data_IF_405630912271
#
_entry.id   IF_405630912271
#
_cell.length_a   1.000
_cell.length_b   1.000
_cell.length_c   1.000
_cell.angle_alpha   90.00
_cell.angle_beta   90.00
_cell.angle_gamma   90.00
#
_symmetry.space_group_name_H-M   'P 1'
#
loop_
_entity.id
_entity.type
_entity.pdbx_description
1 polymer ?
#
# COMPACT_ATOMS: atom_id res chain seq x y z
N UNK A 1 41.51 15.46 54.84
CA UNK A 1 41.70 15.17 56.32
C UNK A 1 40.74 16.39 56.87
N UNK A 2 39.95 15.84 57.04
CA UNK A 2 39.03 15.10 58.36
C UNK A 2 37.74 15.34 58.49
N UNK A 3 36.94 13.90 58.51
CA UNK A 3 35.38 13.54 58.89
C UNK A 3 34.18 14.48 58.77
N UNK A 4 33.09 13.80 58.41
CA UNK A 4 32.77 12.42 59.41
C UNK A 4 31.21 13.16 59.53
N UNK A 5 29.98 12.13 58.91
CA UNK A 5 28.75 12.61 59.16
C UNK A 5 28.10 11.38 58.97
N UNK A 6 27.68 10.27 59.67
CA UNK A 6 26.59 9.37 60.32
C UNK A 6 25.92 8.83 59.21
N UNK A 7 25.87 7.26 58.92
CA UNK A 7 24.89 6.40 58.70
C UNK A 7 23.79 7.10 59.43
N UNK A 8 22.43 6.36 58.67
CA UNK A 8 21.14 6.11 58.93
C UNK A 8 20.25 6.12 60.14
N UNK A 9 18.94 5.89 60.47
CA UNK A 9 17.69 4.82 60.46
C UNK A 9 16.77 5.76 59.20
N UNK A 10 16.12 4.18 58.58
CA UNK A 10 14.76 4.15 57.92
C UNK A 10 13.74 4.61 58.80
N UNK A 11 12.59 4.17 58.26
CA UNK A 11 11.72 3.77 57.61
C UNK A 11 10.87 3.78 56.76
N UNK A 12 10.32 3.46 55.84
CA UNK A 12 8.93 3.09 55.09
C UNK A 12 8.02 4.08 55.15
N UNK A 13 7.83 4.37 53.83
CA UNK A 13 5.97 4.42 53.31
C UNK A 13 6.01 3.86 51.90
N UNK A 14 5.69 2.70 51.79
CA UNK A 14 5.15 1.88 50.32
C UNK A 14 4.16 2.49 49.81
N UNK A 15 4.15 3.45 48.84
CA UNK A 15 3.03 3.51 47.66
C UNK A 15 2.77 2.60 46.70
N UNK A 16 2.49 1.63 47.45
CA UNK A 16 1.51 0.63 46.72
C UNK A 16 0.86 1.34 45.30
N UNK A 17 1.47 1.15 43.79
CA UNK A 17 1.28 1.65 42.49
C UNK A 17 -0.24 0.72 42.29
N UNK A 18 -1.56 1.12 42.49
CA UNK A 18 -2.55 0.33 41.99
C UNK A 18 -2.25 0.20 40.90
N UNK A 19 -2.73 -1.08 40.01
CA UNK A 19 -2.77 -0.90 38.42
C UNK A 19 -4.12 -0.47 37.86
N UNK A 20 -3.90 0.70 37.75
CA UNK A 20 -5.21 1.48 37.44
C UNK A 20 -5.72 0.40 36.22
N UNK A 21 -7.32 0.15 36.51
CA UNK A 21 -8.12 -0.23 35.49
C UNK A 21 -7.63 -0.41 34.44
N UNK A 22 -7.09 -0.77 33.54
CA UNK A 22 -6.93 -0.95 31.69
C UNK A 22 -8.58 -1.05 31.26
N UNK A 23 -9.15 -0.01 31.61
CA UNK A 23 -10.52 0.27 30.70
C UNK A 23 -10.12 0.25 29.51
N UNK A 24 -10.36 -1.14 28.85
CA UNK A 24 -10.60 -1.03 26.92
C UNK A 24 -11.34 -0.66 26.75
N UNK A 25 -11.01 1.04 26.35
CA UNK A 25 -11.50 1.83 25.51
C UNK A 25 -11.08 1.36 24.32
N UNK A 26 -11.83 0.66 23.65
CA UNK A 26 -11.76 -0.10 22.13
C UNK A 26 -11.44 1.33 21.57
N UNK A 27 -9.99 2.20 21.60
CA UNK A 27 -9.93 3.34 20.86
C UNK A 27 -10.38 3.15 19.46
N UNK A 28 -11.01 3.76 18.69
CA UNK A 28 -11.87 3.65 17.47
C UNK A 28 -10.73 4.47 16.81
N UNK A 29 -9.64 3.53 16.77
CA UNK A 29 -8.18 3.97 15.42
C UNK A 29 -9.08 4.28 14.42
N UNK A 30 -8.82 5.44 14.02
CA UNK A 30 -9.25 6.16 12.55
C UNK A 30 -8.98 5.22 11.42
N UNK A 31 -10.18 4.92 10.44
CA UNK A 31 -9.93 3.85 9.97
C UNK A 31 -8.51 3.60 8.83
N UNK A 32 -7.81 4.71 8.86
CA UNK A 32 -6.60 4.52 7.63
C UNK A 32 -5.24 4.33 8.88
N UNK A 33 -5.47 4.44 9.98
CA UNK A 33 -4.49 4.30 10.78
C UNK A 33 -3.48 3.04 10.63
N UNK A 34 -4.19 1.97 10.17
CA UNK A 34 -3.72 0.77 10.20
C UNK A 34 -2.86 0.92 8.63
N UNK A 35 -2.93 1.87 7.76
CA UNK A 35 -1.96 1.61 6.65
C UNK A 35 -0.66 2.49 6.97
N UNK A 36 -0.76 3.19 7.93
CA UNK A 36 0.90 4.12 7.98
C UNK A 36 1.63 2.64 9.26
N UNK A 37 0.83 1.73 9.84
CA UNK A 37 2.06 1.36 10.70
C UNK A 37 2.80 -0.41 9.75
N UNK A 38 2.87 -0.15 8.67
CA UNK A 38 3.59 -1.37 7.32
C UNK A 38 4.64 -0.65 7.37
N UNK A 39 5.15 0.45 7.81
CA UNK A 39 6.20 1.25 6.62
C UNK A 39 7.21 0.34 7.46
N UNK A 40 7.84 -0.34 8.10
CA UNK A 40 8.93 -0.65 8.48
C UNK A 40 9.42 -2.12 7.72
N UNK A 41 9.02 -2.32 6.67
CA UNK A 41 9.63 -3.42 5.46
C UNK A 41 10.97 -3.10 5.59
N UNK A 42 11.85 -4.39 5.55
CA UNK A 42 13.32 -4.36 5.52
C UNK A 42 13.70 -4.20 3.54
N UNK A 43 14.33 -3.24 3.39
CA UNK A 43 14.80 -3.57 1.88
C UNK A 43 15.75 -4.75 1.48
N UNK A 44 14.72 -5.53 0.91
CA UNK A 44 15.13 -6.80 0.37
C UNK A 44 14.87 -6.76 -1.00
N UNK A 45 16.26 -7.57 -1.92
CA UNK A 45 16.14 -7.00 -3.83
C UNK A 45 15.02 -7.66 -4.08
N UNK A 46 13.92 -6.96 -4.87
CA UNK A 46 12.86 -7.43 -5.45
C UNK A 46 13.19 -8.08 -6.35
N UNK A 47 12.94 -9.78 -6.10
CA UNK A 47 12.57 -10.39 -7.45
C UNK A 47 12.16 -9.61 -8.60
N UNK A 48 12.01 -9.75 -9.59
CA UNK A 48 10.77 -9.47 -10.62
C UNK A 48 9.80 -10.00 -10.55
N UNK A 49 9.18 -10.22 -9.37
CA UNK A 49 7.76 -10.38 -9.82
C UNK A 49 6.95 -9.69 -10.28
N UNK A 50 7.00 -10.53 -11.68
CA UNK A 50 5.76 -9.86 -12.36
C UNK A 50 4.13 -10.13 -11.72
N UNK A 51 3.48 -8.83 -11.69
CA UNK A 51 2.67 -8.67 -10.19
C UNK A 51 1.52 -9.63 -10.60
N UNK A 52 0.97 -9.77 -11.88
CA UNK A 52 -0.05 -10.13 -12.54
C UNK A 52 0.33 -11.91 -12.83
N UNK A 53 1.72 -12.22 -12.86
CA UNK A 53 1.58 -13.63 -13.18
C UNK A 53 0.94 -14.60 -12.52
N UNK A 54 0.33 -14.08 -11.14
CA UNK A 54 -0.34 -15.20 -10.36
C UNK A 54 -2.19 -15.40 -10.94
N UNK A 55 -2.72 -14.51 -11.61
CA UNK A 55 -4.38 -14.50 -12.30
C UNK A 55 -3.90 -14.99 -13.74
N UNK A 56 -2.84 -14.76 -14.45
CA UNK A 56 -2.38 -15.58 -15.59
C UNK A 56 -1.66 -17.03 -15.42
N UNK A 57 -1.00 -17.45 -15.03
CA UNK A 57 -0.88 -18.89 -14.50
C UNK A 57 -1.14 -19.71 -13.39
N UNK A 58 -1.32 -20.22 -13.59
CA UNK A 58 -1.24 -21.72 -12.58
C UNK A 58 -0.34 -21.92 -11.92
N UNK A 59 -0.38 -22.74 -10.64
CA UNK A 59 0.83 -23.07 -9.81
C UNK A 59 2.01 -23.91 -10.74
N UNK A 60 1.22 -24.95 -11.50
CA UNK A 60 2.13 -26.39 -12.20
C UNK A 60 2.76 -25.47 -13.00
N UNK A 61 1.88 -23.97 -14.49
CA UNK A 61 2.25 -23.83 -15.15
C UNK A 61 3.54 -22.79 -14.88
N UNK A 62 3.30 -22.31 -13.38
CA UNK A 62 4.74 -21.23 -13.29
C UNK A 62 6.47 -22.20 -12.91
N UNK A 63 6.11 -23.64 -12.04
CA UNK A 63 6.63 -24.64 -12.23
C UNK A 63 7.52 -25.35 -13.23
N UNK A 64 6.66 -25.30 -14.65
CA UNK A 64 7.19 -26.46 -15.74
C UNK A 64 7.50 -25.51 -16.83
N UNK A 65 7.16 -23.76 -16.86
CA UNK A 65 7.13 -23.20 -18.29
C UNK A 65 8.52 -22.70 -17.87
N UNK A 66 9.53 -22.62 -19.13
CA UNK A 66 10.67 -21.67 -19.07
C UNK A 66 10.38 -20.73 -18.84
N UNK A 67 11.15 -19.48 -18.42
CA UNK A 67 11.16 -18.17 -17.96
C UNK A 67 10.70 -17.38 -18.93
N UNK A 68 11.70 -17.55 -20.20
CA UNK A 68 11.68 -16.74 -21.87
C UNK A 68 10.01 -16.86 -21.99
N UNK A 69 9.66 -18.64 -22.33
CA UNK A 69 7.90 -18.52 -22.43
C UNK A 69 7.03 -17.67 -22.22
N UNK A 70 7.04 -17.60 -20.60
CA UNK A 70 6.26 -16.92 -19.33
C UNK A 70 6.41 -15.55 -19.63
N UNK A 71 7.41 -14.76 -20.33
CA UNK A 71 7.59 -13.77 -20.14
C UNK A 71 6.71 -13.72 -21.74
N UNK A 72 7.29 -13.98 -22.38
CA UNK A 72 5.98 -13.65 -23.69
C UNK A 72 4.98 -13.47 -23.64
N UNK A 73 4.39 -14.93 -23.01
CA UNK A 73 2.99 -14.74 -22.76
C UNK A 73 2.22 -13.43 -21.94
N UNK A 74 3.28 -13.50 -20.40
CA UNK A 74 2.90 -12.05 -19.93
C UNK A 74 2.44 -10.85 -20.16
N UNK A 75 3.77 -10.57 -21.64
CA UNK A 75 3.79 -9.20 -22.51
C UNK A 75 2.68 -9.32 -23.24
N UNK A 76 2.13 -10.24 -24.31
CA UNK A 76 1.14 -10.27 -24.77
C UNK A 76 -0.25 -10.03 -24.13
N UNK A 77 -0.12 -10.80 -22.95
CA UNK A 77 -1.71 -10.32 -22.28
C UNK A 77 -1.60 -9.32 -21.68
N UNK A 78 -0.73 -8.41 -21.89
CA UNK A 78 -0.80 -6.74 -21.13
C UNK A 78 -0.70 -6.33 -22.04
N UNK A 79 -0.55 -6.37 -23.95
CA UNK A 79 -1.00 -5.66 -24.70
C UNK A 79 -2.47 -5.84 -25.08
N UNK A 80 -2.99 -7.72 -24.92
CA UNK A 80 -4.48 -7.30 -25.09
C UNK A 80 -5.18 -6.41 -24.30
N UNK A 81 -4.46 -6.49 -23.00
CA UNK A 81 -5.57 -5.86 -21.83
C UNK A 81 -5.11 -4.07 -22.83
N UNK A 82 -4.07 -3.73 -22.98
CA UNK A 82 -3.99 -2.14 -23.10
C UNK A 82 -4.88 -2.25 -24.21
N UNK A 83 -5.12 -2.92 -25.45
CA UNK A 83 -5.75 -2.94 -26.31
C UNK A 83 -7.51 -2.68 -26.33
N UNK A 84 -7.97 -3.74 -24.74
CA UNK A 84 -9.20 -3.11 -24.35
C UNK A 84 -9.82 -2.04 -24.25
N UNK A 85 -8.76 -1.56 -23.00
CA UNK A 85 -8.86 -0.15 -22.23
C UNK A 85 -8.81 0.75 -23.83
N UNK A 86 -7.84 0.45 -24.61
CA UNK A 86 -7.86 1.75 -25.74
C UNK A 86 -9.39 1.63 -26.39
N UNK A 87 -10.06 0.36 -26.83
CA UNK A 87 -11.55 0.57 -27.28
C UNK A 87 -12.71 0.88 -26.11
N UNK A 88 -12.59 0.77 -25.14
CA UNK A 88 -13.04 1.07 -24.52
C UNK A 88 -12.88 2.99 -23.99
N UNK A 89 -12.04 3.46 -24.00
CA UNK A 89 -11.81 4.88 -24.36
C UNK A 89 -12.40 5.48 -25.71
N UNK A 90 -12.01 4.40 -26.39
CA UNK A 90 -12.85 4.79 -27.84
C UNK A 90 -14.50 5.28 -27.44
N UNK A 91 -15.34 4.02 -27.32
CA UNK A 91 -16.57 4.22 -27.25
C UNK A 91 -16.90 4.92 -26.34
N UNK A 92 -15.63 5.39 -25.00
CA UNK A 92 -16.61 6.76 -24.60
C UNK A 92 -16.20 8.12 -24.82
N UNK A 93 -15.59 8.38 -25.96
CA UNK A 93 -15.22 9.43 -26.82
C UNK A 93 -14.07 9.89 -26.45
N UNK A 94 -13.16 9.50 -25.52
CA UNK A 94 -12.08 9.88 -24.87
C UNK A 94 -10.51 9.78 -25.76
N UNK A 95 -10.84 9.11 -27.44
CA UNK A 95 -9.91 8.32 -27.74
C UNK A 95 -10.43 8.53 -29.20
N UNK A 96 -9.98 9.27 -30.48
CA UNK A 96 -8.68 9.81 -30.01
C UNK A 96 -8.56 11.14 -29.42
N UNK A 97 -7.33 11.78 -29.21
CA UNK A 97 -7.21 13.12 -28.32
C UNK A 97 -6.60 14.01 -29.21
N UNK A 98 -7.84 15.34 -29.14
CA UNK A 98 -7.49 16.41 -30.63
C UNK A 98 -5.95 16.72 -30.20
N UNK A 99 -5.35 17.28 -31.43
CA UNK A 99 -3.77 17.86 -31.10
C UNK A 99 -3.95 18.89 -30.67
N UNK A 100 -4.75 20.02 -30.91
CA UNK A 100 -4.89 21.19 -30.13
C UNK A 100 -4.66 20.67 -28.34
N UNK A 101 -5.23 19.75 -27.98
CA UNK A 101 -5.37 19.25 -26.54
C UNK A 101 -3.89 18.65 -26.20
N UNK A 102 -3.35 18.35 -27.17
CA UNK A 102 -1.71 17.57 -27.05
C UNK A 102 -0.64 18.41 -27.19
N UNK A 103 -0.80 20.35 -27.52
CA UNK A 103 0.17 20.96 -27.87
C UNK A 103 0.50 21.24 -26.26
N UNK A 104 0.06 21.18 -24.97
CA UNK A 104 0.44 21.51 -24.15
C UNK A 104 1.67 20.48 -23.26
N UNK A 105 1.53 19.66 -23.70
CA UNK A 105 2.30 18.31 -23.42
C UNK A 105 3.51 18.16 -24.33
N UNK A 106 3.72 18.68 -25.40
CA UNK A 106 4.95 19.14 -26.27
C UNK A 106 6.05 18.96 -25.83
N UNK A 107 7.17 17.82 -26.31
CA UNK A 107 8.17 18.24 -25.18
C UNK A 107 8.42 17.47 -23.79
N UNK A 108 7.30 17.06 -23.56
CA UNK A 108 7.33 16.23 -22.31
C UNK A 108 7.62 15.11 -22.64
N UNK A 109 9.11 15.23 -21.20
CA UNK A 109 10.32 13.76 -21.46
C UNK A 109 9.55 13.00 -20.67
N UNK A 110 10.17 11.60 -21.26
CA UNK A 110 9.66 10.16 -21.04
C UNK A 110 9.53 9.98 -20.06
N UNK A 111 10.76 10.22 -18.80
CA UNK A 111 11.23 10.47 -17.41
C UNK A 111 10.09 11.01 -16.44
N UNK A 112 9.63 12.73 -17.13
CA UNK A 112 8.68 12.97 -16.39
C UNK A 112 6.99 12.47 -16.67
N UNK A 113 7.07 11.85 -18.01
CA UNK A 113 5.76 11.19 -17.66
C UNK A 113 5.61 10.21 -16.99
N UNK A 114 6.92 9.31 -16.85
CA UNK A 114 6.91 7.76 -16.34
C UNK A 114 6.69 8.70 -14.90
N UNK A 115 6.96 9.36 -14.08
CA UNK A 115 7.09 9.77 -12.67
C UNK A 115 5.62 10.12 -12.57
N UNK A 116 4.91 11.45 -13.57
CA UNK A 116 3.35 11.59 -13.55
C UNK A 116 2.80 10.46 -13.31
N UNK A 117 2.62 9.03 -14.25
CA UNK A 117 1.74 8.21 -14.09
C UNK A 117 2.11 7.30 -12.97
N UNK A 118 3.28 7.27 -12.31
CA UNK A 118 3.80 6.59 -11.67
C UNK A 118 2.86 6.60 -10.20
N UNK A 119 3.28 8.36 -9.75
CA UNK A 119 2.48 9.19 -8.76
C UNK A 119 0.90 8.78 -8.86
N UNK A 120 0.08 8.96 -10.06
CA UNK A 120 -0.90 8.42 -10.14
C UNK A 120 -1.46 7.08 -9.88
N UNK A 121 -1.15 6.34 -10.06
CA UNK A 121 -0.75 4.77 -9.63
C UNK A 121 -0.94 4.80 -8.24
N UNK A 122 0.25 5.03 -7.79
CA UNK A 122 0.59 5.24 -6.14
C UNK A 122 -0.80 5.41 -5.28
N UNK A 123 -1.18 7.12 -6.14
CA UNK A 123 -2.20 7.54 -5.46
C UNK A 123 -3.36 6.91 -5.67
N UNK A 124 -3.67 6.29 -7.04
CA UNK A 124 -4.92 4.68 -7.07
C UNK A 124 -4.77 4.14 -6.11
N UNK A 125 -3.56 3.40 -5.66
CA UNK A 125 -3.24 2.10 -4.90
C UNK A 125 -3.85 2.71 -3.05
N UNK A 126 -3.51 3.84 -2.97
CA UNK A 126 -3.79 4.18 -1.59
C UNK A 126 -4.66 4.62 -1.58
N UNK A 127 -5.89 5.43 -2.66
CA UNK A 127 -7.27 5.37 -2.53
C UNK A 127 -8.22 4.34 -2.09
N UNK A 128 -7.97 3.32 -3.27
CA UNK A 128 -8.20 1.80 -3.05
C UNK A 128 -8.19 1.09 -1.93
N UNK A 129 -6.95 1.30 -1.27
CA UNK A 129 -6.52 0.86 0.23
C UNK A 129 -7.57 1.44 1.48
N UNK A 130 -7.60 2.78 1.23
CA UNK A 130 -8.35 3.55 1.87
C UNK A 130 -10.01 3.09 1.70
N UNK A 131 -10.24 2.69 0.30
CA UNK A 131 -11.83 2.19 0.52
C UNK A 131 -11.98 0.83 0.98
N UNK A 132 -11.08 0.14 0.88
CA UNK A 132 -11.25 -1.05 1.81
C UNK A 132 -10.93 -0.94 3.05
N UNK A 133 -10.43 0.13 3.84
CA UNK A 133 -10.56 -0.07 5.15
C UNK A 133 -12.03 0.56 5.77
N UNK A 134 -12.21 1.63 4.94
CA UNK A 134 -13.95 2.26 5.17
C UNK A 134 -14.78 1.09 4.79
N UNK A 135 -15.17 0.43 3.97
CA UNK A 135 -15.93 -0.91 3.77
C UNK A 135 -15.53 -1.97 5.01
N UNK A 136 -14.39 -2.09 5.45
CA UNK A 136 -14.45 -2.93 6.64
C UNK A 136 -14.69 -2.33 7.91
N UNK A 137 -14.70 -0.76 8.32
CA UNK A 137 -15.56 -0.43 9.05
C UNK A 137 -16.71 -0.40 9.16
N UNK A 138 -17.49 0.44 8.25
CA UNK A 138 -18.66 0.05 7.55
C UNK A 138 -19.61 -1.43 8.35
N UNK A 139 -18.86 -1.94 7.59
CA UNK A 139 -19.12 -3.67 8.11
C UNK A 139 -19.09 -4.17 9.73
N UNK A 140 -18.08 -3.93 9.94
CA UNK A 140 -18.24 -3.66 11.55
C UNK A 140 -19.22 -3.22 12.68
N UNK A 141 -19.45 -1.81 11.97
CA UNK A 141 -20.71 -1.08 12.82
C UNK A 141 -22.04 -1.68 12.29
N UNK A 142 -22.22 -2.36 10.73
CA UNK A 142 -23.67 -3.05 11.15
C UNK A 142 -24.05 -4.08 11.41
N UNK A 143 -22.79 -4.95 11.78
CA UNK A 143 -22.75 -6.32 12.71
C UNK A 143 -22.78 -5.96 14.71
N UNK A 144 -22.78 -4.69 14.50
CA UNK A 144 -23.08 -4.65 16.23
C UNK A 144 -24.53 -3.40 16.71
N UNK A 145 -25.27 -3.68 15.33
CA UNK A 145 -26.88 -3.32 15.59
C UNK A 145 -27.40 -4.58 15.45
#
# INVERSE_FOLDING_TARGET
>A
MTSGIADEPSPEHDRKKSPGSSSRRISIAHPYARLFAKKDEVKRRKIWNHALEKPLFTPYELSTMRAPDRRSIYISSLEVHINRLHAQLLEMGFWPVPFKELEPYKGLNMMTAKSMVSNLQHDASIAKLKLLELERAVRLTSTLR
#
